data_IF_704357635929
#
_entry.id   IF_704357635929
#
_cell.length_a   1.000
_cell.length_b   1.000
_cell.length_c   1.000
_cell.angle_alpha   90.00
_cell.angle_beta   90.00
_cell.angle_gamma   90.00
#
_symmetry.space_group_name_H-M   'P 1'
#
loop_
_entity.id
_entity.type
_entity.pdbx_description
1 polymer ?
#
# COMPACT_ATOMS: atom_id res chain seq x y z
N UNK A 1 13.97 -28.37 15.37
CA UNK A 1 13.71 -29.79 14.55
C UNK A 1 13.86 -29.43 12.82
N UNK A 2 14.68 -30.22 12.09
CA UNK A 2 15.30 -29.96 11.22
C UNK A 2 14.80 -30.42 9.78
N UNK A 3 13.94 -29.69 8.89
CA UNK A 3 12.98 -30.35 8.45
C UNK A 3 13.91 -31.35 7.11
N UNK A 4 13.61 -32.10 6.88
CA UNK A 4 14.16 -33.61 6.11
C UNK A 4 13.49 -33.18 4.39
N UNK A 5 14.83 -33.78 3.90
CA UNK A 5 14.17 -33.82 2.77
C UNK A 5 13.09 -34.66 2.35
N UNK A 6 12.40 -33.84 0.93
CA UNK A 6 11.34 -34.10 0.42
C UNK A 6 10.07 -34.41 2.00
N UNK A 7 10.14 -33.55 2.71
CA UNK A 7 8.81 -33.49 3.50
C UNK A 7 7.67 -32.24 2.69
N UNK A 8 6.85 -33.18 3.03
CA UNK A 8 5.56 -32.10 2.35
C UNK A 8 5.37 -30.62 3.13
N UNK A 9 5.18 -29.84 2.00
CA UNK A 9 5.26 -28.66 2.47
C UNK A 9 3.62 -28.34 1.80
N UNK A 10 2.89 -27.30 2.32
CA UNK A 10 2.36 -26.64 1.68
C UNK A 10 1.67 -24.91 1.89
N UNK A 11 2.00 -24.24 0.25
CA UNK A 11 1.88 -23.01 0.54
C UNK A 11 0.33 -22.34 0.51
N UNK A 12 0.14 -21.47 0.94
CA UNK A 12 -1.15 -20.52 1.06
C UNK A 12 -1.14 -19.00 0.51
N UNK A 13 -2.15 -18.61 -0.52
CA UNK A 13 -1.83 -17.45 -0.96
C UNK A 13 -3.11 -17.03 -1.65
N UNK A 14 -3.15 -15.80 -2.62
CA UNK A 14 -4.19 -15.36 -3.30
C UNK A 14 -3.27 -15.04 -4.53
N UNK A 15 -3.69 -16.26 -5.56
CA UNK A 15 -3.18 -16.00 -7.17
C UNK A 15 -3.78 -14.74 -7.65
N UNK A 16 -3.45 -13.66 -7.83
CA UNK A 16 -3.02 -12.33 -8.79
C UNK A 16 -3.61 -11.00 -7.93
N UNK A 17 -3.60 -11.94 -6.45
CA UNK A 17 -4.04 -10.94 -5.36
C UNK A 17 -5.80 -9.93 -5.57
N UNK A 18 -5.63 -9.28 -5.63
CA UNK A 18 -6.65 -8.64 -5.91
C UNK A 18 -7.25 -8.58 -7.30
N UNK A 19 -6.22 -8.95 -8.45
CA UNK A 19 -6.55 -8.86 -9.66
C UNK A 19 -7.68 -10.32 -10.69
N UNK A 20 -7.18 -11.11 -9.35
CA UNK A 20 -8.44 -12.31 -9.59
C UNK A 20 -9.06 -12.89 -8.11
N UNK A 21 -10.24 -12.26 -7.99
CA UNK A 21 -11.64 -12.89 -7.11
C UNK A 21 -11.26 -14.36 -6.73
N UNK A 22 -11.02 -14.32 -5.24
CA UNK A 22 -11.19 -16.06 -4.68
C UNK A 22 -11.12 -16.27 -4.04
N UNK A 23 -10.84 -17.57 -3.39
CA UNK A 23 -10.63 -18.16 -2.13
C UNK A 23 -8.94 -18.46 -2.19
N UNK A 24 -8.50 -18.11 -1.09
CA UNK A 24 -6.68 -18.79 -0.62
C UNK A 24 -6.86 -19.83 -1.59
N UNK A 25 -5.54 -20.04 -2.37
CA UNK A 25 -4.74 -21.39 -3.57
C UNK A 25 -3.27 -21.95 -2.43
N UNK A 26 -4.28 -23.58 -2.25
CA UNK A 26 -3.39 -24.25 -1.31
C UNK A 26 -2.64 -24.92 -2.56
N UNK A 27 -1.55 -25.00 -2.72
CA UNK A 27 -0.08 -25.41 -2.67
C UNK A 27 0.50 -26.73 -2.58
N UNK A 28 0.55 -27.75 -2.43
CA UNK A 28 1.50 -28.66 -2.54
C UNK A 28 2.82 -29.02 -2.90
N UNK A 29 3.65 -29.32 -2.29
CA UNK A 29 5.38 -29.26 -2.63
C UNK A 29 5.65 -30.18 -1.62
N UNK A 30 7.66 -30.31 -1.92
CA UNK A 30 8.13 -31.08 -1.35
C UNK A 30 9.05 -30.52 -0.60
N UNK A 31 10.09 -29.75 0.70
CA UNK A 31 11.38 -29.42 0.83
C UNK A 31 12.05 -29.61 -0.19
N UNK A 32 12.97 -29.18 -0.68
CA UNK A 32 14.09 -29.65 -1.43
C UNK A 32 15.64 -29.27 -0.73
N UNK A 33 15.93 -27.58 0.38
CA UNK A 33 17.19 -27.83 0.46
C UNK A 33 16.95 -26.13 1.00
N UNK A 34 17.80 -25.80 1.96
CA UNK A 34 17.82 -24.00 2.38
C UNK A 34 18.97 -23.19 1.23
N UNK A 35 18.86 -22.67 1.34
CA UNK A 35 19.44 -21.69 0.33
C UNK A 35 19.56 -20.15 0.82
N UNK A 36 21.01 -19.77 1.02
CA UNK A 36 22.01 -18.98 1.02
C UNK A 36 22.29 -17.96 0.35
N UNK A 37 22.26 -16.74 0.40
CA UNK A 37 23.76 -15.82 -0.47
C UNK A 37 24.16 -15.24 0.49
N UNK A 38 25.38 -14.61 -0.40
CA UNK A 38 26.50 -14.13 0.70
C UNK A 38 26.18 -12.38 0.46
N UNK A 39 25.44 -11.90 -0.28
CA UNK A 39 24.93 -11.08 -0.87
C UNK A 39 24.12 -10.11 0.22
N UNK A 40 22.68 -11.55 0.01
CA UNK A 40 21.78 -11.20 1.25
C UNK A 40 21.52 -11.80 2.51
N UNK A 41 21.64 -11.52 3.59
CA UNK A 41 22.04 -12.30 5.25
C UNK A 41 20.56 -12.90 5.48
N UNK A 42 19.92 -12.95 4.21
CA UNK A 42 18.73 -13.99 4.11
C UNK A 42 18.59 -15.71 4.03
N UNK A 43 18.34 -16.28 4.55
CA UNK A 43 17.96 -17.90 4.43
C UNK A 43 16.44 -18.02 3.57
N UNK A 44 16.65 -18.57 2.46
CA UNK A 44 15.27 -19.32 1.88
C UNK A 44 15.17 -20.45 1.81
N UNK A 45 14.40 -20.85 1.63
CA UNK A 45 12.91 -22.25 1.57
C UNK A 45 13.40 -22.75 0.05
N UNK A 46 13.59 -23.74 -0.16
CA UNK A 46 13.89 -24.23 -1.79
C UNK A 46 12.89 -25.43 -1.36
N UNK A 47 11.78 -25.35 -2.42
CA UNK A 47 10.64 -26.27 -2.64
C UNK A 47 10.41 -26.39 -4.02
N UNK A 48 9.47 -27.35 -4.56
CA UNK A 48 9.25 -27.39 -5.74
C UNK A 48 7.56 -26.97 -6.31
N UNK A 49 7.65 -26.00 -5.29
CA UNK A 49 6.11 -25.11 -4.95
C UNK A 49 6.25 -23.91 -5.90
N UNK A 50 5.52 -23.84 -7.12
CA UNK A 50 5.34 -22.68 -7.66
C UNK A 50 4.83 -21.18 -7.54
N UNK A 51 4.98 -20.57 -7.42
CA UNK A 51 4.46 -19.16 -7.17
C UNK A 51 3.85 -18.52 -7.95
N UNK A 52 3.03 -17.50 -8.09
CA UNK A 52 2.71 -16.58 -8.78
C UNK A 52 1.94 -15.55 -7.98
N UNK A 53 2.52 -13.92 -8.60
CA UNK A 53 1.90 -13.09 -8.36
C UNK A 53 0.75 -13.06 -7.41
N UNK A 54 0.78 -11.99 -6.45
CA UNK A 54 -0.19 -12.49 -5.41
C UNK A 54 -0.39 -13.19 -4.39
N UNK A 55 0.43 -13.96 -4.69
CA UNK A 55 0.84 -15.56 -3.18
C UNK A 55 1.54 -14.84 -2.29
N UNK A 56 2.42 -13.61 -2.41
CA UNK A 56 3.47 -13.10 -1.86
C UNK A 56 2.56 -12.58 -0.39
N UNK A 57 3.92 -12.73 0.83
CA UNK A 57 3.59 -12.75 2.20
C UNK A 57 2.43 -13.58 2.66
N UNK A 58 2.45 -14.84 2.03
CA UNK A 58 1.39 -16.04 2.35
C UNK A 58 2.18 -16.71 3.13
N UNK A 59 1.81 -18.00 3.57
CA UNK A 59 2.52 -19.27 4.58
C UNK A 59 2.81 -20.21 3.92
N UNK A 60 4.10 -20.74 4.01
CA UNK A 60 4.43 -22.00 3.78
C UNK A 60 4.76 -22.77 4.68
N UNK A 61 4.11 -23.89 5.25
CA UNK A 61 3.52 -24.94 5.90
C UNK A 61 4.24 -25.69 6.04
N UNK A 62 4.27 -26.92 7.42
CA UNK A 62 4.06 -28.41 6.56
C UNK A 62 3.34 -29.03 7.28
N UNK A 63 2.95 -30.28 7.36
CA UNK A 63 1.62 -31.07 7.51
C UNK A 63 1.04 -30.80 8.83
N UNK A 64 1.63 -30.25 9.87
CA UNK A 64 1.52 -29.49 10.74
C UNK A 64 0.92 -28.16 11.11
N UNK A 65 1.31 -28.20 9.81
CA UNK A 65 0.47 -25.99 10.23
C UNK A 65 1.96 -25.23 10.69
N UNK A 66 3.04 -25.77 10.75
CA UNK A 66 4.08 -25.29 11.66
C UNK A 66 4.14 -24.00 10.10
N UNK A 67 4.41 -23.16 10.68
CA UNK A 67 5.10 -22.14 9.48
C UNK A 67 6.72 -22.66 9.43
N UNK A 68 7.02 -22.58 8.35
CA UNK A 68 8.54 -23.12 8.00
C UNK A 68 8.97 -22.03 6.58
N UNK A 69 7.84 -20.85 6.23
CA UNK A 69 8.61 -19.88 5.52
C UNK A 69 7.22 -19.15 5.04
N UNK A 70 8.06 -18.37 4.43
CA UNK A 70 6.85 -16.88 3.90
C UNK A 70 6.96 -16.89 2.30
N UNK A 71 5.91 -16.94 1.70
CA UNK A 71 5.96 -16.69 0.09
C UNK A 71 6.52 -15.25 -0.19
N UNK A 72 7.24 -15.40 -0.86
CA UNK A 72 7.86 -13.84 -1.10
C UNK A 72 7.95 -14.01 -2.50
N UNK A 73 8.27 -14.02 -3.74
CA UNK A 73 8.53 -14.07 -5.31
C UNK A 73 8.54 -15.53 -6.04
N UNK A 74 8.35 -15.45 -7.67
CA UNK A 74 9.21 -16.50 -8.33
C UNK A 74 9.97 -15.55 -9.43
N UNK A 75 11.30 -15.92 -9.50
CA UNK A 75 12.15 -15.12 -9.91
C UNK A 75 12.82 -16.60 -11.43
N UNK A 76 13.16 -16.13 -12.15
CA UNK A 76 13.65 -17.39 -13.40
C UNK A 76 12.99 -18.65 -13.07
N UNK A 77 11.79 -18.96 -13.07
CA UNK A 77 11.15 -20.50 -12.73
C UNK A 77 11.56 -20.65 -11.29
N UNK A 78 12.06 -20.22 -10.50
CA UNK A 78 12.52 -20.87 -9.07
C UNK A 78 11.55 -19.40 -8.06
N UNK A 79 10.98 -20.48 -7.37
CA UNK A 79 9.98 -19.42 -6.05
C UNK A 79 11.10 -19.40 -5.09
N UNK A 80 10.83 -18.06 -4.53
CA UNK A 80 11.63 -17.55 -2.75
C UNK A 80 10.72 -17.79 -2.29
N UNK A 81 11.18 -18.43 -1.18
CA UNK A 81 10.58 -18.48 0.61
C UNK A 81 11.02 -18.00 1.49
N UNK A 82 11.20 -17.39 2.40
CA UNK A 82 12.07 -16.76 2.86
C UNK A 82 11.99 -17.64 4.29
N UNK A 83 12.79 -17.89 4.79
CA UNK A 83 12.89 -18.89 6.07
C UNK A 83 12.32 -18.26 7.41
N UNK A 84 11.40 -18.86 7.59
CA UNK A 84 10.19 -18.23 9.02
C UNK A 84 11.09 -18.81 10.47
N UNK A 85 12.09 -19.23 10.64
CA UNK A 85 13.26 -19.01 11.47
C UNK A 85 14.30 -17.18 11.70
N UNK A 86 14.58 -17.52 10.44
CA UNK A 86 15.59 -16.46 10.14
C UNK A 86 14.44 -15.31 10.07
N UNK A 87 13.13 -15.43 9.75
CA UNK A 87 12.35 -13.85 9.96
C UNK A 87 11.91 -14.01 11.41
N UNK A 88 11.80 -14.88 12.13
CA UNK A 88 11.82 -14.80 13.94
C UNK A 88 12.72 -14.11 14.16
N UNK A 89 14.05 -14.03 14.30
CA UNK A 89 15.17 -13.13 14.70
C UNK A 89 15.02 -12.12 14.28
N UNK A 90 14.80 -11.08 13.60
CA UNK A 90 14.18 -9.96 12.75
C UNK A 90 13.06 -9.28 13.57
N UNK A 91 11.85 -10.24 13.76
CA UNK A 91 10.28 -9.66 14.54
C UNK A 91 10.75 -8.61 15.38
N UNK A 92 11.44 -9.12 16.41
CA UNK A 92 12.13 -8.16 17.66
C UNK A 92 13.14 -6.57 17.26
N UNK A 93 13.17 -6.60 15.87
CA UNK A 93 13.72 -5.99 15.57
C UNK A 93 12.23 -4.50 15.07
N UNK A 94 11.30 -4.90 14.82
CA UNK A 94 9.96 -4.80 14.48
C UNK A 94 9.56 -4.11 15.72
N UNK A 95 9.69 -3.66 16.83
CA UNK A 95 9.57 -3.14 17.68
C UNK A 95 8.56 -1.57 17.68
N UNK A 96 7.96 -1.24 18.21
CA UNK A 96 7.19 0.54 18.07
C UNK A 96 8.12 0.88 17.80
N UNK A 97 9.69 1.03 17.11
CA UNK A 97 10.06 2.09 16.36
C UNK A 97 8.96 2.71 15.58
N UNK A 98 9.07 3.64 15.44
CA UNK A 98 7.95 4.72 14.92
C UNK A 98 8.29 4.73 13.44
N UNK A 99 7.39 3.48 12.92
CA UNK A 99 7.59 3.28 11.45
C UNK A 99 7.14 4.80 10.68
N UNK A 100 8.37 5.18 9.92
CA UNK A 100 8.78 6.90 9.80
C UNK A 100 7.42 7.91 10.32
N UNK A 101 7.37 8.34 10.76
CA UNK A 101 6.36 9.00 11.46
C UNK A 101 5.68 9.81 9.74
N UNK A 102 4.91 9.55 9.65
CA UNK A 102 4.23 10.56 8.28
C UNK A 102 4.78 12.20 8.99
N UNK A 103 5.24 12.76 8.44
CA UNK A 103 6.35 13.91 8.69
C UNK A 103 5.60 14.69 7.44
N UNK A 104 4.90 15.16 7.54
CA UNK A 104 3.63 16.33 6.49
C UNK A 104 3.77 17.35 7.10
N UNK A 105 3.95 18.49 6.95
CA UNK A 105 3.59 19.47 7.11
C UNK A 105 2.52 20.48 6.20
N UNK A 106 1.49 20.76 6.71
CA UNK A 106 0.48 21.59 6.10
C UNK A 106 0.35 22.79 5.96
N UNK A 107 1.32 23.05 7.19
CA UNK A 107 1.64 24.82 7.15
C UNK A 107 2.43 25.46 5.96
N UNK A 108 3.34 24.65 5.32
CA UNK A 108 4.26 25.40 4.30
C UNK A 108 3.85 25.81 3.26
N UNK A 109 2.84 25.16 3.19
CA UNK A 109 2.22 25.62 1.75
C UNK A 109 1.24 25.00 0.93
N UNK A 110 0.29 25.78 -0.22
CA UNK A 110 -0.35 25.14 -0.34
C UNK A 110 -0.19 23.34 -1.14
N UNK A 111 0.27 22.86 -1.55
CA UNK A 111 0.67 22.04 -1.88
C UNK A 111 1.60 20.64 -0.80
N UNK A 112 1.84 21.48 0.51
CA UNK A 112 2.29 20.67 1.03
C UNK A 112 1.20 20.15 1.57
N UNK A 113 0.34 21.16 1.95
CA UNK A 113 -1.14 20.77 2.77
C UNK A 113 -1.86 19.58 2.03
N UNK A 114 -1.93 19.74 0.54
CA UNK A 114 -2.62 18.56 -0.50
C UNK A 114 -1.84 17.25 -0.02
N UNK A 115 -0.47 17.24 -0.26
CA UNK A 115 0.21 16.07 -0.11
C UNK A 115 -0.03 15.75 1.54
N UNK A 116 0.07 16.34 2.69
CA UNK A 116 -0.72 16.05 3.74
C UNK A 116 -2.07 15.39 3.93
N UNK A 117 -2.81 15.93 2.74
CA UNK A 117 -4.03 15.58 3.02
C UNK A 117 -4.30 14.46 2.62
N UNK A 118 -3.90 13.69 1.53
CA UNK A 118 -3.45 12.89 0.91
C UNK A 118 -2.92 11.48 1.74
N UNK A 119 -1.75 12.01 2.01
CA UNK A 119 -1.05 10.82 3.13
C UNK A 119 -1.93 10.71 4.22
N UNK A 120 -2.71 11.75 4.72
CA UNK A 120 -3.79 11.12 6.15
C UNK A 120 -4.88 10.15 5.82
N UNK A 121 -5.38 10.34 4.21
CA UNK A 121 -5.65 9.37 3.92
C UNK A 121 -5.32 7.75 3.78
N UNK A 122 -4.11 7.86 3.21
CA UNK A 122 -3.56 7.10 2.79
C UNK A 122 -2.91 6.26 3.99
N UNK A 123 -2.90 7.06 5.00
CA UNK A 123 -2.08 6.57 6.36
C UNK A 123 -3.46 5.80 7.29
N UNK A 124 -5.03 6.23 6.90
CA UNK A 124 -5.92 5.66 7.60
C UNK A 124 -6.09 6.84 8.47
N UNK A 125 -5.34 7.86 8.54
CA UNK A 125 -5.30 9.42 10.05
C UNK A 125 -6.41 10.15 9.18
N UNK A 126 -8.05 9.45 9.54
CA UNK A 126 -8.84 10.27 8.87
C UNK A 126 -9.42 11.52 10.15
N UNK A 127 -9.11 11.31 11.37
CA UNK A 127 -9.47 12.55 11.75
C UNK A 127 -8.74 14.07 11.98
N UNK A 128 -7.59 13.23 11.43
CA UNK A 128 -6.31 14.48 10.77
C UNK A 128 -6.46 14.94 9.18
N UNK A 129 -7.38 14.43 8.47
CA UNK A 129 -7.32 14.42 6.97
C UNK A 129 -8.64 15.32 7.10
N UNK A 130 -9.59 15.25 8.18
CA UNK A 130 -10.71 15.75 8.21
C UNK A 130 -10.64 17.28 8.82
N UNK A 131 -9.71 17.31 9.85
CA UNK A 131 -9.02 18.66 10.52
C UNK A 131 -8.39 19.40 9.39
N UNK A 132 -7.82 18.97 8.61
CA UNK A 132 -7.69 19.88 7.38
C UNK A 132 -8.31 20.10 6.21
N UNK A 133 -10.04 20.02 6.39
CA UNK A 133 -10.71 21.05 5.62
C UNK A 133 -10.85 22.29 6.49
N UNK A 134 -11.19 22.88 5.62
CA UNK A 134 -11.61 24.53 5.60
C UNK A 134 -13.02 24.97 6.31
N UNK A 135 -13.14 25.72 6.99
CA UNK A 135 -14.73 26.03 7.49
C UNK A 135 -16.00 26.27 6.92
N UNK A 136 -15.53 26.23 5.52
CA UNK A 136 -16.72 26.94 4.86
C UNK A 136 -16.32 25.23 4.31
N UNK A 137 -15.74 24.60 3.72
CA UNK A 137 -16.71 23.41 3.43
C UNK A 137 -16.74 22.35 4.27
N UNK A 138 -16.28 22.27 5.60
CA UNK A 138 -16.88 21.61 6.25
C UNK A 138 -18.78 22.32 6.69
N UNK A 139 -19.15 22.97 6.02
CA UNK A 139 -20.81 23.90 5.91
C UNK A 139 -21.51 22.70 5.25
N UNK A 140 -20.69 21.58 4.68
CA UNK A 140 -21.32 21.02 3.40
C UNK A 140 -21.53 19.41 3.84
N UNK A 141 -20.68 18.96 5.14
CA UNK A 141 -20.45 17.71 5.43
C UNK A 141 -19.77 17.72 7.04
N UNK A 142 -19.85 16.50 7.42
CA UNK A 142 -19.63 15.55 8.51
C UNK A 142 -18.63 14.77 8.99
N UNK A 143 -17.98 14.55 9.61
CA UNK A 143 -17.34 13.58 10.19
C UNK A 143 -17.24 12.19 9.80
N UNK A 144 -18.66 11.75 10.34
CA UNK A 144 -19.34 10.28 9.36
C UNK A 144 -19.26 10.50 7.75
N UNK A 145 -20.15 11.18 7.61
CA UNK A 145 -19.94 11.87 6.21
C UNK A 145 -19.40 11.81 4.85
N UNK A 146 -18.19 12.40 5.48
CA UNK A 146 -16.59 12.58 4.83
C UNK A 146 -16.15 11.39 5.03
N UNK A 147 -15.85 10.89 6.02
CA UNK A 147 -15.18 9.36 5.90
C UNK A 147 -15.75 8.29 5.24
N UNK A 148 -17.18 8.18 5.24
CA UNK A 148 -17.38 7.31 4.60
C UNK A 148 -17.51 7.03 3.04
N UNK A 149 -16.97 8.54 2.69
CA UNK A 149 -16.58 8.45 1.11
C UNK A 149 -15.54 7.38 0.93
N UNK A 150 -14.97 7.00 1.61
CA UNK A 150 -13.22 6.39 1.41
C UNK A 150 -13.41 4.96 2.10
N UNK A 151 -14.48 4.65 2.11
CA UNK A 151 -14.95 3.27 3.06
C UNK A 151 -13.82 2.02 1.54
N UNK A 152 -14.47 2.02 0.83
CA UNK A 152 -14.30 1.48 -0.41
C UNK A 152 -12.71 1.26 -1.06
N UNK A 153 -11.83 2.71 -0.35
CA UNK A 153 -10.70 3.18 -1.44
C UNK A 153 -9.52 2.09 -0.21
N UNK A 154 -8.80 1.46 -0.82
CA UNK A 154 -7.84 0.49 -0.04
C UNK A 154 -6.19 1.75 0.44
N UNK A 155 -6.03 2.18 -0.61
CA UNK A 155 -4.87 3.11 -0.84
C UNK A 155 -4.70 4.06 -1.92
N UNK A 156 -4.22 5.26 -1.62
CA UNK A 156 -4.20 6.78 -2.48
C UNK A 156 -2.65 6.99 -2.26
N UNK A 157 -2.41 7.43 -3.46
CA UNK A 157 -1.02 7.89 -4.05
C UNK A 157 -0.78 9.06 -4.57
N UNK A 158 -0.21 10.03 -4.45
CA UNK A 158 0.19 10.95 -4.48
C UNK A 158 1.25 11.10 -5.43
N UNK A 159 1.21 10.74 -6.79
CA UNK A 159 2.04 11.09 -8.45
C UNK A 159 2.25 12.26 -8.15
N UNK A 160 2.01 13.54 -8.08
CA UNK A 160 2.40 15.34 -8.30
C UNK A 160 1.77 15.72 -7.39
N UNK A 161 2.00 16.79 -6.65
CA UNK A 161 1.61 18.58 -6.14
C UNK A 161 2.23 18.97 -6.21
N UNK A 162 2.38 20.45 -6.84
CA UNK A 162 2.98 21.16 -7.10
C UNK A 162 2.10 23.00 -7.33
N UNK A 163 2.73 23.79 -7.36
CA UNK A 163 2.27 25.49 -7.70
C UNK A 163 1.36 25.27 -8.88
N UNK A 164 -0.02 25.82 -8.39
CA UNK A 164 -0.65 25.95 -9.86
C UNK A 164 -0.56 27.40 -10.78
N UNK A 165 0.01 27.79 -11.44
CA UNK A 165 0.56 29.11 -12.23
C UNK A 165 1.05 29.95 -11.07
N UNK A 166 0.87 30.94 -11.11
CA UNK A 166 1.26 32.17 -10.09
C UNK A 166 -0.07 32.18 -8.60
N UNK A 167 -0.95 31.02 -8.65
CA UNK A 167 -1.92 31.36 -7.38
C UNK A 167 -0.94 31.20 -5.95
N UNK A 168 -1.26 31.49 -4.89
CA UNK A 168 -0.99 31.45 -3.38
C UNK A 168 -1.86 31.00 -2.98
N UNK A 169 -2.70 30.49 -3.28
CA UNK A 169 -3.57 29.59 -2.97
C UNK A 169 -4.25 28.71 -3.12
N UNK A 170 -3.45 28.05 -4.16
CA UNK A 170 -4.27 26.73 -5.35
C UNK A 170 -2.85 25.81 -6.02
N UNK A 171 -2.84 24.85 -5.47
CA UNK A 171 -2.05 23.81 -5.65
C UNK A 171 -3.17 22.85 -6.68
N UNK A 172 -1.84 22.16 -8.00
CA UNK A 172 -2.29 21.39 -8.61
C UNK A 172 -1.65 19.73 -8.08
N UNK A 173 -2.51 18.81 -8.71
CA UNK A 173 -2.59 17.46 -8.23
C UNK A 173 -2.85 16.43 -9.15
N UNK A 174 -2.12 15.32 -9.09
CA UNK A 174 -1.95 14.18 -9.80
C UNK A 174 -1.88 12.80 -8.57
N UNK A 175 -2.89 12.00 -8.59
CA UNK A 175 -3.22 10.88 -7.73
C UNK A 175 -3.79 9.74 -8.40
N UNK A 176 -3.44 8.92 -7.66
CA UNK A 176 -3.68 7.59 -8.05
C UNK A 176 -4.97 6.57 -6.54
N UNK A 177 -6.38 5.79 -6.98
CA UNK A 177 -7.12 5.39 -6.19
C UNK A 177 -6.45 4.02 -6.08
N UNK A 178 -6.74 3.08 -4.98
CA UNK A 178 -6.90 1.90 -5.64
C UNK A 178 -8.11 1.87 -4.86
N UNK A 179 -9.58 1.32 -5.11
CA UNK A 179 -10.63 1.06 -4.84
C UNK A 179 -11.14 -0.29 -5.00
N UNK A 180 -11.72 -0.96 -3.81
CA UNK A 180 -12.55 -2.09 -3.49
C UNK A 180 -13.88 -1.96 -4.82
N UNK A 181 -13.78 -2.84 -5.59
CA UNK A 181 -15.45 -3.24 -6.30
C UNK A 181 -15.41 -4.61 -6.65
N UNK A 182 -16.78 -4.79 -6.44
CA UNK A 182 -16.86 -6.04 -6.80
C UNK A 182 -16.33 -7.51 -6.18
N UNK A 183 -14.77 -7.38 -5.53
CA UNK A 183 -14.61 -7.94 -5.31
C UNK A 183 -13.03 -8.28 -5.64
N UNK A 184 -12.81 -6.77 -7.11
CA UNK A 184 -11.55 -6.72 -7.19
C UNK A 184 -10.69 -5.47 -7.09
N UNK A 185 -9.76 -5.22 -6.89
CA UNK A 185 -9.20 -3.74 -6.79
C UNK A 185 -9.33 -3.00 -7.96
N UNK A 186 -9.72 -1.80 -8.32
CA UNK A 186 -9.70 -0.56 -9.47
C UNK A 186 -8.63 0.31 -9.15
N UNK A 187 -7.87 0.72 -10.15
CA UNK A 187 -7.15 1.60 -10.23
C UNK A 187 -7.72 2.75 -10.94
N UNK A 188 -7.81 3.48 -10.20
CA UNK A 188 -8.20 5.22 -10.82
C UNK A 188 -7.32 6.08 -10.47
N UNK A 189 -6.98 7.13 -11.65
CA UNK A 189 -6.11 8.15 -11.56
C UNK A 189 -7.21 9.82 -11.96
N UNK A 190 -6.55 10.86 -11.05
CA UNK A 190 -7.14 11.88 -11.24
C UNK A 190 -6.32 13.12 -11.12
N UNK A 191 -6.78 14.07 -11.87
CA UNK A 191 -6.31 15.19 -11.64
C UNK A 191 -6.98 15.97 -11.97
N UNK A 192 -6.42 17.62 -11.44
CA UNK A 192 -6.80 18.58 -11.51
C UNK A 192 -6.17 19.65 -10.08
N UNK A 193 -7.29 20.54 -9.10
CA UNK A 193 -6.49 21.40 -8.59
C UNK A 193 -7.49 21.35 -7.11
N UNK A 194 -6.59 21.94 -6.08
CA UNK A 194 -7.20 22.67 -5.18
C UNK A 194 -6.98 23.54 -4.91
N UNK A 195 -8.02 24.36 -4.62
CA UNK A 195 -7.93 25.89 -3.38
C UNK A 195 -7.99 25.47 -2.28
N UNK A 196 -7.07 26.49 -1.47
CA UNK A 196 -6.61 25.99 0.13
C UNK A 196 -7.01 27.48 0.16
N UNK A 197 -7.03 27.94 1.89
CA UNK A 197 -7.47 28.76 2.71
C UNK A 197 -6.35 29.17 4.01
N UNK A 198 -5.91 30.05 3.90
CA UNK A 198 -5.07 29.59 5.86
C UNK A 198 -6.02 29.89 6.63
N UNK A 199 -5.84 28.88 7.78
CA UNK A 199 -6.66 29.26 9.26
C UNK A 199 -6.01 28.52 10.27
N UNK A 200 -6.03 29.52 11.06
CA UNK A 200 -4.98 29.17 12.53
C UNK A 200 -3.42 28.69 11.93
N UNK A 201 -2.59 29.16 10.48
CA UNK A 201 -1.39 29.04 10.72
C UNK A 201 -1.48 27.91 9.57
N UNK A 202 -2.25 26.90 9.44
CA UNK A 202 -2.23 25.88 8.51
C UNK A 202 -2.43 26.78 6.70
N UNK A 203 -2.44 25.95 5.89
CA UNK A 203 -3.33 25.52 4.57
C UNK A 203 -4.31 24.57 4.71
N UNK A 204 -5.79 25.25 4.61
CA UNK A 204 -7.03 23.59 4.91
C UNK A 204 -7.52 23.85 3.41
N UNK A 205 -7.82 22.65 3.65
CA UNK A 205 -8.44 22.29 2.12
C UNK A 205 -9.96 23.21 1.96
N UNK A 206 -10.04 24.02 0.87
CA UNK A 206 -11.58 25.10 0.79
C UNK A 206 -12.32 24.16 -0.38
N UNK A 207 -11.75 24.28 -1.78
CA UNK A 207 -12.61 23.57 -2.98
C UNK A 207 -11.56 22.80 -3.89
N UNK A 208 -12.48 21.83 -4.11
CA UNK A 208 -11.27 21.25 -5.50
C UNK A 208 -12.07 21.44 -6.62
N UNK A 209 -10.90 20.87 -7.93
CA UNK A 209 -11.75 20.80 -9.15
C UNK A 209 -10.87 20.00 -9.76
N UNK A 210 -11.15 18.71 -9.30
CA UNK A 210 -10.28 17.18 -9.88
C UNK A 210 -11.61 16.76 -10.51
N UNK A 211 -11.17 15.94 -12.28
CA UNK A 211 -11.75 15.07 -12.75
C UNK A 211 -10.80 13.71 -12.19
N UNK A 212 -11.79 12.20 -13.14
CA UNK A 212 -11.19 11.49 -13.30
C UNK A 212 -10.17 11.20 -14.76
N UNK A 213 -8.98 10.49 -14.90
CA UNK A 213 -8.70 10.29 -15.85
C UNK A 213 -8.67 9.14 -16.27
N UNK A 214 -9.35 8.85 -17.45
CA UNK A 214 -9.57 7.51 -18.11
C UNK A 214 -8.06 6.84 -18.92
N UNK A 215 -7.18 5.85 -18.54
CA UNK A 215 -6.00 5.21 -19.62
C UNK A 215 -5.02 6.34 -19.91
N UNK A 216 -4.80 6.98 -18.35
CA UNK A 216 -3.56 8.06 -18.58
C UNK A 216 -2.27 7.64 -19.63
N UNK A 217 -1.58 8.32 -20.74
CA UNK A 217 -1.03 7.86 -21.01
C UNK A 217 0.70 7.81 -19.91
N UNK A 218 1.85 7.34 -20.76
CA UNK A 218 2.94 7.33 -19.92
C UNK A 218 3.29 8.45 -19.36
N UNK A 219 3.17 9.33 -20.20
CA UNK A 219 3.79 11.03 -20.30
C UNK A 219 3.05 11.58 -18.91
N UNK A 220 2.04 11.44 -18.90
CA UNK A 220 0.95 12.00 -17.76
C UNK A 220 2.00 11.43 -16.03
N UNK A 221 2.13 10.54 -15.96
CA UNK A 221 2.91 9.57 -14.70
C UNK A 221 4.12 10.81 -14.57
N UNK A 222 4.93 11.19 -15.52
CA UNK A 222 6.00 12.00 -15.24
C UNK A 222 6.11 13.66 -15.74
N UNK A 223 5.03 13.94 -16.23
CA UNK A 223 4.95 15.08 -16.11
C UNK A 223 4.56 16.33 -15.31
#
# INVERSE_FOLDING_TARGET
MAIREEEPLIAAGYPLGTDLTGKATLLKGTFIDYRNSKQMPIAYVQTDISLVKGMSGGPLVDQCGKVIGINTMSLAGLSLFINADWAKTIIPNFTDQNITKINVDPSLSPESSVVAFYTYLKARRMKDGFDLLSQEYLQKTNFEEWTGRFKDILDVDVIKSEKFGNSKDAAFVKFSTKNWVDGEAEIHYYEGTWKTVKEDGVYKMLKSKITEITDPAWDWFYE
#
